data_IF_098743386452
#
_entry.id   IF_098743386452
#
_cell.length_a   1.000
_cell.length_b   1.000
_cell.length_c   1.000
_cell.angle_alpha   90.00
_cell.angle_beta   90.00
_cell.angle_gamma   90.00
#
_symmetry.space_group_name_H-M   'P 1'
#
loop_
_entity.id
_entity.type
_entity.pdbx_description
1 polymer ?
#
# COMPACT_ATOMS: atom_id res chain seq x y z
N UNK A 1 -11.15 -19.85 24.68
CA UNK A 1 -9.65 -19.57 24.58
C UNK A 1 -9.77 -17.65 24.21
N UNK A 2 -9.51 -17.39 25.34
CA UNK A 2 -9.75 -15.39 25.42
C UNK A 2 -8.39 -15.23 24.37
N UNK A 3 -8.86 -14.15 23.55
CA UNK A 3 -7.12 -13.64 23.00
C UNK A 3 -6.17 -12.57 24.42
N UNK A 4 -5.33 -13.51 24.32
CA UNK A 4 -4.46 -12.43 25.26
C UNK A 4 -3.99 -11.10 25.30
N UNK A 5 -5.08 -10.17 24.64
CA UNK A 5 -4.82 -9.43 23.84
C UNK A 5 -5.49 -8.20 24.36
N UNK A 6 -5.61 -7.14 25.08
CA UNK A 6 -6.88 -5.56 24.83
C UNK A 6 -6.61 -5.95 23.67
N UNK A 7 -8.50 -5.67 23.04
CA UNK A 7 -9.24 -5.32 21.78
C UNK A 7 -8.28 -3.57 21.73
N UNK A 8 -8.70 -3.43 22.78
CA UNK A 8 -8.24 -1.76 22.97
C UNK A 8 -6.78 -1.19 22.47
N UNK A 9 -6.01 -1.92 22.62
CA UNK A 9 -4.83 -1.93 22.57
C UNK A 9 -4.14 -2.34 21.11
N UNK A 10 -5.04 -3.43 20.60
CA UNK A 10 -4.59 -3.50 19.48
C UNK A 10 -5.40 -2.68 18.31
N UNK A 11 -6.56 -2.20 18.36
CA UNK A 11 -7.02 -1.11 17.82
C UNK A 11 -6.37 0.04 17.91
N UNK A 12 -5.72 1.14 18.96
CA UNK A 12 -4.24 1.94 19.23
C UNK A 12 -3.22 1.29 18.27
N UNK A 13 -3.02 0.39 18.11
CA UNK A 13 -1.78 -0.12 17.23
C UNK A 13 -1.63 -0.20 15.87
N UNK A 14 -3.19 -0.44 15.61
CA UNK A 14 -3.23 -0.12 14.11
C UNK A 14 -3.84 1.46 13.53
N UNK A 15 -3.84 2.39 14.28
CA UNK A 15 -4.09 4.05 14.08
C UNK A 15 -2.58 4.20 13.12
N UNK A 16 -1.31 3.52 13.36
CA UNK A 16 -0.64 3.89 12.91
C UNK A 16 -0.69 3.75 11.27
N UNK A 17 -0.70 1.76 11.17
CA UNK A 17 -1.47 1.90 9.69
C UNK A 17 -2.34 2.10 8.82
N UNK A 18 -3.19 2.28 9.63
CA UNK A 18 -4.93 3.79 9.18
C UNK A 18 -4.29 4.82 8.81
N UNK A 19 -3.34 5.52 9.29
CA UNK A 19 -2.68 7.17 8.92
C UNK A 19 -1.88 6.78 7.68
N UNK A 20 -1.10 5.82 7.52
CA UNK A 20 -0.44 5.35 6.41
C UNK A 20 -1.29 5.46 4.52
N UNK A 21 -2.46 4.51 5.24
CA UNK A 21 -3.59 4.27 4.24
C UNK A 21 -4.10 5.69 4.04
N UNK A 22 -4.38 6.07 4.92
CA UNK A 22 -5.34 7.80 4.73
C UNK A 22 -4.35 8.95 4.17
N UNK A 23 -3.02 8.71 4.29
CA UNK A 23 -2.09 9.78 3.68
C UNK A 23 -2.31 9.18 2.26
N UNK A 24 -1.96 7.99 1.91
CA UNK A 24 -0.98 7.51 0.53
C UNK A 24 -3.39 8.29 -0.65
N UNK A 25 -4.15 8.26 0.56
CA UNK A 25 -5.27 7.73 -0.46
C UNK A 25 -5.43 9.28 -0.44
N UNK A 26 -5.37 10.85 0.61
CA UNK A 26 -5.25 11.75 0.55
C UNK A 26 -4.42 12.47 -0.46
N UNK A 27 -2.86 11.87 -0.29
CA UNK A 27 -1.96 12.23 -1.79
C UNK A 27 -2.30 12.05 -3.57
N UNK A 28 -3.26 10.72 -3.37
CA UNK A 28 -4.26 10.54 -4.62
C UNK A 28 -5.07 11.61 -4.96
N UNK A 29 -5.30 11.70 -4.50
CA UNK A 29 -6.81 12.93 -4.19
C UNK A 29 -6.12 14.01 -4.80
N UNK A 30 -4.81 14.46 -4.11
CA UNK A 30 -4.34 16.00 -4.16
C UNK A 30 -3.54 15.72 -5.26
N UNK A 31 -3.14 14.83 -6.09
CA UNK A 31 -2.42 14.81 -7.42
C UNK A 31 -3.60 14.86 -8.95
N UNK A 32 -4.73 14.12 -8.15
CA UNK A 32 -5.96 14.26 -9.07
C UNK A 32 -6.53 15.51 -9.34
N UNK A 33 -6.40 16.39 -8.22
CA UNK A 33 -6.58 17.62 -8.11
C UNK A 33 -5.79 18.58 -8.78
N UNK A 34 -4.78 18.98 -8.51
CA UNK A 34 -3.51 19.64 -8.97
C UNK A 34 -3.78 19.09 -10.58
N UNK A 35 -3.80 17.79 -11.01
CA UNK A 35 -3.98 17.87 -12.31
C UNK A 35 -5.43 17.94 -13.35
N UNK A 36 -6.19 18.11 -12.73
CA UNK A 36 -7.47 18.64 -12.97
C UNK A 36 -7.41 20.40 -13.27
N UNK A 37 -7.00 20.97 -12.32
CA UNK A 37 -6.91 22.24 -12.26
C UNK A 37 -6.03 23.02 -12.99
N UNK A 38 -4.51 22.46 -12.84
CA UNK A 38 -3.23 22.59 -13.46
C UNK A 38 -2.84 22.27 -14.98
N UNK A 39 -4.08 21.99 -15.70
CA UNK A 39 -3.53 20.43 -16.63
C UNK A 39 -2.96 20.97 -17.72
N UNK A 40 -3.24 22.42 -18.56
CA UNK A 40 -2.88 22.88 -19.73
C UNK A 40 -1.54 23.52 -19.23
N UNK A 41 -1.22 24.18 -18.03
CA UNK A 41 0.22 24.32 -17.74
C UNK A 41 1.12 23.26 -16.87
N UNK A 42 0.95 21.87 -17.10
CA UNK A 42 1.51 20.98 -16.48
C UNK A 42 1.56 19.97 -17.72
N UNK A 43 0.98 19.93 -18.52
CA UNK A 43 1.07 19.02 -19.95
C UNK A 43 2.02 19.56 -20.74
N UNK A 44 3.19 18.27 -21.38
CA UNK A 44 4.02 18.48 -22.52
C UNK A 44 4.05 17.55 -22.77
N UNK A 45 2.78 17.60 -24.27
CA UNK A 45 2.43 16.36 -25.23
C UNK A 45 4.02 15.47 -25.84
N UNK A 46 4.08 14.57 -25.62
CA UNK A 46 4.85 13.47 -26.84
C UNK A 46 4.38 13.45 -27.54
N UNK A 47 5.11 13.44 -28.74
CA UNK A 47 4.36 12.61 -30.54
C UNK A 47 3.87 11.44 -30.18
N UNK A 48 2.84 11.12 -30.65
CA UNK A 48 1.85 9.63 -30.55
C UNK A 48 2.82 8.48 -30.72
N UNK A 49 3.31 8.04 -31.46
CA UNK A 49 4.20 6.87 -31.47
C UNK A 49 4.55 6.68 -29.99
N UNK A 50 5.30 7.37 -29.49
CA UNK A 50 6.13 6.77 -28.05
C UNK A 50 4.90 6.71 -27.31
N UNK A 51 4.16 7.71 -27.02
CA UNK A 51 2.89 8.19 -26.34
C UNK A 51 2.08 6.30 -26.31
N UNK A 52 1.61 6.19 -27.31
CA UNK A 52 0.83 4.68 -27.13
C UNK A 52 1.85 3.33 -26.37
N UNK A 53 2.83 3.04 -26.94
CA UNK A 53 4.25 2.19 -26.28
C UNK A 53 4.08 2.77 -24.79
N UNK A 54 3.99 4.08 -24.32
CA UNK A 54 4.40 4.44 -23.09
C UNK A 54 3.19 3.86 -22.34
N UNK A 55 1.94 4.28 -22.83
CA UNK A 55 0.57 3.56 -22.22
C UNK A 55 0.55 2.41 -22.29
N UNK A 56 0.92 1.27 -23.21
CA UNK A 56 0.72 0.02 -22.73
C UNK A 56 1.34 -0.66 -21.90
N UNK A 57 2.54 0.02 -21.98
CA UNK A 57 3.54 -0.31 -21.28
C UNK A 57 3.30 -0.57 -19.29
N UNK A 58 2.88 0.67 -19.03
CA UNK A 58 2.39 1.48 -17.92
C UNK A 58 0.74 0.77 -17.11
N UNK A 59 0.27 0.37 -18.03
CA UNK A 59 -0.72 -0.11 -18.03
C UNK A 59 -0.87 -1.66 -17.55
N UNK A 60 -0.07 -2.54 -18.21
CA UNK A 60 0.70 -3.61 -17.93
C UNK A 60 1.35 -4.10 -16.80
N UNK A 61 2.22 -2.74 -16.45
CA UNK A 61 2.99 -2.61 -15.19
C UNK A 61 2.07 -2.85 -14.40
N UNK A 62 1.33 -1.89 -14.20
CA UNK A 62 -0.46 -1.88 -13.03
C UNK A 62 -0.84 -2.96 -12.95
N UNK A 63 -1.04 -3.74 -13.80
CA UNK A 63 -1.92 -4.99 -14.15
C UNK A 63 -1.22 -5.95 -12.84
N UNK A 64 0.01 -6.13 -13.37
CA UNK A 64 1.06 -6.95 -12.52
C UNK A 64 1.60 -6.97 -11.13
N UNK A 65 1.24 -5.04 -11.25
CA UNK A 65 1.45 -4.45 -9.38
C UNK A 65 0.27 -5.14 -8.41
N UNK A 66 -0.83 -5.42 -9.02
CA UNK A 66 -1.32 -6.28 -7.73
C UNK A 66 -1.87 -7.56 -7.75
N UNK A 67 -1.02 -8.42 -8.50
CA UNK A 67 -0.72 -10.06 -7.70
C UNK A 67 0.77 -9.56 -7.44
N UNK A 68 1.94 -8.89 -7.58
CA UNK A 68 2.64 -8.51 -7.17
C UNK A 68 2.69 -8.22 -5.60
N UNK A 69 2.11 -7.18 -5.34
CA UNK A 69 1.63 -6.69 -3.76
C UNK A 69 1.05 -7.62 -3.09
N UNK A 70 0.25 -8.47 -4.01
CA UNK A 70 -0.52 -9.57 -2.91
C UNK A 70 0.60 -10.74 -2.61
N UNK A 71 1.56 -11.14 -3.29
CA UNK A 71 3.01 -11.85 -3.06
C UNK A 71 3.57 -11.53 -2.09
N UNK A 72 3.88 -10.06 -2.14
CA UNK A 72 4.80 -9.57 -1.70
C UNK A 72 4.48 -9.36 -0.26
N UNK A 73 2.93 -8.85 -0.23
CA UNK A 73 2.31 -8.29 1.50
C UNK A 73 2.39 -10.38 2.19
N UNK A 74 1.77 -11.23 1.31
CA UNK A 74 2.08 -12.89 1.46
C UNK A 74 3.40 -13.20 2.48
N UNK A 75 4.29 -12.89 1.48
CA UNK A 75 5.83 -13.54 2.41
C UNK A 75 6.26 -12.72 3.41
N UNK A 76 5.84 -10.97 3.25
CA UNK A 76 6.15 -9.97 4.62
C UNK A 76 5.51 -10.71 5.95
N UNK A 77 4.33 -11.21 6.00
CA UNK A 77 3.71 -11.29 6.69
C UNK A 77 3.69 -12.69 7.52
N UNK A 78 4.61 -14.14 6.10
CA UNK A 78 4.94 -14.49 6.80
C UNK A 78 6.34 -14.98 7.26
N UNK A 79 7.20 -13.77 6.99
CA UNK A 79 8.72 -13.73 7.90
C UNK A 79 8.73 -13.10 8.78
N UNK A 80 7.53 -12.02 8.94
CA UNK A 80 7.52 -11.38 10.37
C UNK A 80 7.02 -12.39 11.52
N UNK A 81 6.23 -13.24 11.11
CA UNK A 81 5.91 -14.16 11.97
C UNK A 81 7.13 -15.38 12.56
N UNK A 82 7.87 -15.39 11.75
CA UNK A 82 8.62 -16.78 11.43
C UNK A 82 10.04 -15.78 11.69
N UNK A 83 10.53 -14.85 11.98
CA UNK A 83 11.64 -14.30 12.36
C UNK A 83 12.22 -14.26 13.61
N UNK A 84 13.33 -14.61 14.34
CA UNK A 84 13.32 -14.47 15.55
C UNK A 84 13.03 -13.04 15.99
N UNK A 85 12.60 -13.09 17.24
CA UNK A 85 12.84 -11.69 18.11
C UNK A 85 13.05 -11.31 19.44
N UNK A 86 14.00 -10.80 19.57
CA UNK A 86 14.20 -10.72 21.24
C UNK A 86 13.10 -10.42 21.93
N UNK A 87 13.17 -11.52 22.99
CA UNK A 87 12.36 -12.11 24.16
C UNK A 87 11.68 -10.86 24.59
N UNK A 88 12.14 -9.98 25.19
CA UNK A 88 11.70 -8.16 26.17
C UNK A 88 10.91 -7.39 25.25
N UNK A 89 10.92 -7.35 24.20
CA UNK A 89 10.37 -6.27 23.27
C UNK A 89 9.65 -6.94 21.99
N UNK A 90 8.50 -8.02 22.56
CA UNK A 90 8.30 -8.68 21.14
C UNK A 90 6.72 -8.02 20.76
N UNK A 91 6.26 -7.30 21.33
CA UNK A 91 4.78 -6.06 21.26
C UNK A 91 5.01 -5.04 20.46
N UNK A 92 6.36 -4.18 20.90
CA UNK A 92 7.06 -3.42 20.10
C UNK A 92 7.79 -3.69 18.52
N UNK A 93 7.83 -4.85 18.71
CA UNK A 93 8.90 -5.51 17.25
C UNK A 93 7.49 -6.12 16.69
N UNK A 94 6.31 -6.37 16.70
CA UNK A 94 5.20 -6.83 16.31
C UNK A 94 4.65 -5.60 15.59
N UNK A 95 4.46 -4.70 16.35
CA UNK A 95 3.89 -3.04 15.93
C UNK A 95 4.99 -2.21 14.64
N UNK A 96 6.21 -2.65 14.81
CA UNK A 96 6.93 -2.01 13.87
C UNK A 96 6.78 -3.28 12.26
N UNK A 97 6.81 -4.37 12.80
CA UNK A 97 6.95 -5.14 11.90
C UNK A 97 5.81 -4.87 11.20
N UNK A 98 4.89 -4.86 11.43
CA UNK A 98 3.27 -4.95 10.77
C UNK A 98 3.30 -3.65 10.17
N UNK A 99 3.47 -2.62 10.91
CA UNK A 99 3.92 -1.18 10.44
C UNK A 99 4.10 -1.17 9.23
N UNK A 100 5.24 -1.80 9.10
CA UNK A 100 6.33 -1.31 7.37
C UNK A 100 5.48 -2.09 6.36
N UNK A 101 5.12 -3.90 6.58
CA UNK A 101 4.57 -4.15 6.23
C UNK A 101 3.23 -3.81 5.22
N UNK A 102 2.31 -3.02 6.32
CA UNK A 102 1.18 -2.30 5.54
C UNK A 102 1.48 -0.93 4.79
N UNK A 103 3.03 -0.45 4.98
CA UNK A 103 3.39 0.86 4.48
C UNK A 103 4.11 0.30 3.07
N UNK A 104 4.65 -0.34 3.02
CA UNK A 104 5.45 -0.90 1.75
C UNK A 104 3.94 -1.53 0.58
N UNK A 105 3.28 -2.32 1.11
CA UNK A 105 2.12 -2.52 0.27
C UNK A 105 1.39 -1.38 0.07
N UNK A 106 1.04 -0.60 0.91
CA UNK A 106 0.43 1.04 0.72
C UNK A 106 1.13 1.71 -0.61
N UNK A 107 2.80 1.63 -0.68
CA UNK A 107 3.40 1.99 -1.67
C UNK A 107 3.20 1.66 -3.11
N UNK A 108 3.23 0.65 -2.94
CA UNK A 108 2.93 -0.28 -4.07
C UNK A 108 1.99 0.12 -5.02
N UNK A 109 0.86 -0.04 -3.81
CA UNK A 109 -0.59 -0.01 -4.57
C UNK A 109 -0.99 1.80 -4.94
N UNK A 110 -0.25 2.29 -4.10
CA UNK A 110 -0.21 4.03 -4.78
C UNK A 110 0.32 4.27 -6.10
N UNK A 111 1.76 3.47 -6.92
CA UNK A 111 2.12 3.05 -7.77
C UNK A 111 1.37 4.02 -9.21
N UNK A 112 0.67 2.89 -9.00
CA UNK A 112 -0.38 3.24 -10.46
C UNK A 112 -1.14 4.47 -10.61
N UNK A 113 -1.02 5.41 -9.40
CA UNK A 113 -1.71 6.65 -9.44
C UNK A 113 -0.35 7.70 -9.88
N UNK A 114 1.04 6.73 -9.89
CA UNK A 114 1.95 7.68 -10.42
C UNK A 114 2.19 7.31 -11.61
N UNK A 115 1.99 6.72 -12.09
CA UNK A 115 1.99 6.24 -13.87
C UNK A 115 0.57 7.12 -14.41
N UNK A 116 -0.14 6.96 -13.32
CA UNK A 116 -1.50 7.60 -14.08
C UNK A 116 -1.08 9.50 -14.18
N UNK A 117 -0.55 9.78 -13.93
CA UNK A 117 0.34 10.95 -13.69
C UNK A 117 1.21 11.69 -14.25
N UNK A 118 2.39 10.66 -15.09
CA UNK A 118 3.50 10.51 -15.67
C UNK A 118 2.81 10.47 -16.80
N UNK A 119 1.22 9.78 -16.93
CA UNK A 119 1.00 9.64 -18.36
C UNK A 119 0.02 10.95 -18.69
N UNK A 120 -0.72 11.65 -17.78
CA UNK A 120 -1.39 13.16 -17.68
C UNK A 120 0.25 14.10 -18.16
N UNK A 121 1.15 14.10 -17.76
CA UNK A 121 2.41 14.57 -18.04
C UNK A 121 2.50 14.90 -19.25
N UNK A 122 2.66 13.81 -20.25
CA UNK A 122 2.69 13.58 -21.59
C UNK A 122 1.86 13.58 -22.10
N UNK A 123 0.68 14.35 -21.87
CA UNK A 123 -0.42 14.91 -22.60
C UNK A 123 -1.67 13.77 -22.98
N UNK A 124 -1.57 12.94 -22.22
CA UNK A 124 -2.97 11.94 -21.95
C UNK A 124 -4.06 12.41 -20.92
N UNK A 125 -5.21 11.83 -21.70
CA UNK A 125 -6.38 12.56 -20.80
C UNK A 125 -6.50 12.44 -19.45
N UNK A 126 -7.11 13.10 -19.27
CA UNK A 126 -7.50 13.24 -17.10
C UNK A 126 -8.23 11.74 -17.41
N UNK A 127 -9.16 11.34 -17.86
CA UNK A 127 -9.27 9.90 -17.94
C UNK A 127 -8.39 8.91 -17.49
N UNK A 128 -7.48 9.20 -18.23
CA UNK A 128 -6.13 8.12 -18.19
C UNK A 128 -5.74 7.90 -16.47
N UNK A 129 -5.70 9.30 -16.09
CA UNK A 129 -5.14 9.61 -14.42
C UNK A 129 -6.25 9.21 -13.45
N UNK A 130 -7.35 8.96 -14.10
CA UNK A 130 -8.87 8.79 -12.97
C UNK A 130 -8.47 7.01 -12.99
N UNK A 131 -8.29 6.15 -14.21
CA UNK A 131 -8.35 4.89 -14.50
C UNK A 131 -7.84 4.62 -13.67
N UNK A 132 -6.78 4.95 -13.49
CA UNK A 132 -5.01 4.34 -12.55
C UNK A 132 -5.33 4.76 -11.17
N UNK A 133 -5.97 6.28 -10.61
CA UNK A 133 -6.31 6.31 -9.64
C UNK A 133 -7.18 5.25 -9.08
N UNK A 134 -8.67 5.71 -9.36
CA UNK A 134 -9.41 4.11 -9.05
C UNK A 134 -9.21 2.57 -9.01
N UNK A 135 -7.97 2.24 -9.68
CA UNK A 135 -7.17 1.09 -9.61
C UNK A 135 -6.53 1.56 -8.16
N UNK A 136 -6.17 2.21 -8.34
CA UNK A 136 -5.12 2.61 -6.84
C UNK A 136 -5.98 2.56 -5.83
N UNK A 137 -7.10 2.89 -5.41
CA UNK A 137 -8.38 2.64 -4.83
C UNK A 137 -8.52 1.47 -4.68
N UNK A 138 -9.12 0.87 -5.43
CA UNK A 138 -9.46 -0.56 -5.14
C UNK A 138 -8.11 -1.43 -4.54
N UNK A 139 -7.41 -1.23 -5.05
CA UNK A 139 -5.78 -1.63 -4.15
C UNK A 139 -5.93 -1.12 -2.34
N UNK A 140 -6.11 0.13 -2.32
CA UNK A 140 -6.16 0.89 -1.10
C UNK A 140 -7.01 -0.04 -0.13
N UNK A 141 -8.62 -0.65 -0.89
CA UNK A 141 -9.57 -0.91 -0.17
C UNK A 141 -9.12 -2.87 0.12
N UNK A 142 -8.78 -3.06 -0.54
CA UNK A 142 -8.09 -4.40 -0.64
C UNK A 142 -6.76 -4.60 0.39
N UNK A 143 -6.24 -4.05 0.43
CA UNK A 143 -4.90 -3.93 1.34
C UNK A 143 -5.07 -3.16 2.60
N UNK A 144 -6.01 -3.10 3.01
CA UNK A 144 -5.97 -1.65 4.15
C UNK A 144 -5.96 -2.71 5.37
N UNK A 145 -5.17 -2.62 6.57
CA UNK A 145 -4.89 -2.77 7.99
C UNK A 145 -5.80 -4.02 8.90
N UNK A 146 -5.84 -4.89 8.17
CA UNK A 146 -6.81 -6.23 9.08
C UNK A 146 -6.22 -6.82 10.74
N UNK A 147 -7.15 -6.30 11.67
CA UNK A 147 -6.47 -6.41 12.99
C UNK A 147 -6.35 -7.94 12.91
N UNK A 148 -6.79 -8.80 12.23
CA UNK A 148 -6.69 -10.35 12.49
C UNK A 148 -5.18 -10.49 11.78
N UNK A 149 -5.06 -9.98 11.06
CA UNK A 149 -3.62 -10.18 10.65
C UNK A 149 -2.38 -10.32 11.71
N UNK A 150 -2.48 -8.83 12.41
CA UNK A 150 -1.27 -7.86 13.32
C UNK A 150 -1.86 -9.34 14.80
N UNK A 151 -3.50 -9.55 15.47
CA UNK A 151 -3.38 -10.46 16.44
C UNK A 151 -2.87 -12.06 15.80
N UNK A 152 -2.54 -12.35 14.76
CA UNK A 152 -1.91 -13.72 14.10
C UNK A 152 -0.56 -13.41 14.29
N UNK A 153 0.06 -12.08 14.08
CA UNK A 153 1.40 -12.09 14.20
C UNK A 153 1.90 -11.69 15.76
N UNK A 154 1.41 -11.55 16.52
CA UNK A 154 1.29 -11.05 18.07
C UNK A 154 1.16 -12.38 18.89
N UNK A 155 -0.06 -13.48 18.18
CA UNK A 155 0.03 -14.68 18.67
C UNK A 155 1.46 -15.76 18.49
N UNK A 156 1.94 -15.86 16.87
CA UNK A 156 2.70 -16.59 17.01
C UNK A 156 4.36 -16.15 17.35
N UNK A 157 4.82 -14.83 17.65
CA UNK A 157 6.10 -14.33 18.23
C UNK A 157 5.86 -14.75 19.77
N UNK A 158 4.20 -14.21 20.31
CA UNK A 158 4.15 -14.98 22.04
C UNK A 158 4.83 -16.34 22.19
N UNK A 159 4.34 -17.06 21.09
CA UNK A 159 4.41 -18.53 21.39
C UNK A 159 5.67 -18.86 21.10
N UNK A 160 6.63 -18.21 20.14
CA UNK A 160 7.88 -18.31 20.04
C UNK A 160 9.19 -18.01 21.49
N UNK A 161 8.30 -16.97 22.09
CA UNK A 161 8.97 -16.85 23.23
C UNK A 161 8.22 -17.46 24.68
N UNK A 162 7.43 -18.57 24.61
CA UNK A 162 6.92 -19.67 25.15
C UNK A 162 7.94 -20.54 25.31
N UNK A 163 7.94 -20.92 23.95
CA UNK A 163 8.88 -22.35 23.70
C UNK A 163 11.06 -21.88 24.07
N UNK A 164 11.11 -20.52 24.53
CA UNK A 164 12.72 -20.06 24.73
C UNK A 164 12.80 -20.45 26.23
#
# INVERSE_FOLDING_TARGET
>A
MQPPFDPQRLQADLRMPWLSVAAAVLVSIALVLVCQHFGDSIQQPLPDTPREWLRTALYATAIVTFPFTNLLRHIQLRLNQTMPCPSDAYPATAKRRYWVTVTVSMALIQSPVIYGFVMFYFGDPVNTLTIFTLMSALGFYLYRPKPQEYQALMTALARQHHDE
#
